data_IF_148986536450
#
_entry.id   IF_148986536450
#
_cell.length_a   1.000
_cell.length_b   1.000
_cell.length_c   1.000
_cell.angle_alpha   90.00
_cell.angle_beta   90.00
_cell.angle_gamma   90.00
#
_symmetry.space_group_name_H-M   'P 1'
#
loop_
_entity.id
_entity.type
_entity.pdbx_description
1 polymer ?
#
# COMPACT_ATOMS: atom_id res chain seq x y z
N UNK A 1 -24.61 -15.36 -14.71
CA UNK A 1 -24.33 -14.10 -13.31
C UNK A 1 -23.77 -15.24 -12.71
N UNK A 2 -22.18 -14.64 -12.91
CA UNK A 2 -20.91 -15.14 -12.01
C UNK A 2 -20.88 -15.25 -11.49
N UNK A 3 -20.52 -15.93 -9.99
CA UNK A 3 -20.15 -15.29 -8.86
C UNK A 3 -18.98 -15.39 -8.75
N UNK A 4 -18.30 -14.49 -8.15
CA UNK A 4 -16.52 -14.19 -8.43
C UNK A 4 -16.24 -14.36 -6.71
N UNK A 5 -14.90 -14.95 -6.29
CA UNK A 5 -14.38 -15.60 -5.17
C UNK A 5 -14.14 -13.66 -4.74
N UNK A 6 -13.03 -12.85 -4.81
CA UNK A 6 -12.58 -11.81 -4.63
C UNK A 6 -12.49 -11.08 -5.77
N UNK A 7 -13.57 -10.74 -6.16
CA UNK A 7 -13.33 -9.51 -7.06
C UNK A 7 -13.03 -8.20 -6.56
N UNK A 8 -11.73 -7.29 -6.93
CA UNK A 8 -11.68 -6.19 -7.00
C UNK A 8 -13.17 -5.03 -6.22
N UNK A 9 -12.91 -4.40 -5.33
CA UNK A 9 -14.20 -3.19 -5.05
C UNK A 9 -13.65 -2.31 -5.11
N UNK A 10 -13.62 -1.23 -6.32
CA UNK A 10 -12.81 0.01 -6.11
C UNK A 10 -13.93 0.75 -6.24
N UNK A 11 -14.25 2.23 -5.90
CA UNK A 11 -15.46 2.98 -5.55
C UNK A 11 -15.25 4.31 -5.92
N UNK A 12 -15.45 5.18 -5.77
CA UNK A 12 -15.31 6.75 -6.21
C UNK A 12 -14.04 7.56 -5.77
N UNK A 13 -14.23 6.94 -4.10
CA UNK A 13 -12.75 7.21 -3.20
C UNK A 13 -11.22 7.23 -4.15
N UNK A 14 -11.17 6.01 -4.33
CA UNK A 14 -10.46 5.71 -5.24
C UNK A 14 -9.50 5.87 -6.48
N UNK A 15 -11.02 5.99 -7.12
CA UNK A 15 -10.67 6.99 -8.59
C UNK A 15 -10.31 8.69 -8.49
N UNK A 16 -10.80 9.30 -7.45
CA UNK A 16 -10.41 10.46 -7.06
C UNK A 16 -8.57 10.37 -6.54
N UNK A 17 -8.88 9.31 -5.84
CA UNK A 17 -6.87 9.68 -5.24
C UNK A 17 -6.09 9.30 -6.20
N UNK A 18 -6.74 8.21 -7.63
CA UNK A 18 -5.70 7.68 -8.56
C UNK A 18 -5.73 8.98 -9.79
N UNK A 19 -7.38 9.79 -9.21
CA UNK A 19 -7.09 11.16 -10.81
C UNK A 19 -5.69 12.33 -9.77
N UNK A 20 -5.65 12.63 -8.91
CA UNK A 20 -4.98 13.39 -7.69
C UNK A 20 -3.42 12.97 -8.15
N UNK A 21 -3.40 11.57 -8.17
CA UNK A 21 -1.68 10.95 -8.26
C UNK A 21 -1.27 11.77 -9.67
N UNK A 22 -2.17 11.70 -11.13
CA UNK A 22 -1.77 11.67 -12.22
C UNK A 22 -1.66 13.58 -12.86
N UNK A 23 -2.98 14.54 -12.04
CA UNK A 23 -2.65 15.67 -11.85
C UNK A 23 -1.61 16.20 -11.28
N UNK A 24 -1.24 15.85 -9.93
CA UNK A 24 0.16 16.47 -9.26
C UNK A 24 1.17 15.50 -10.01
N UNK A 25 1.44 14.25 -10.79
CA UNK A 25 2.50 13.96 -11.19
C UNK A 25 3.02 13.17 -10.26
N UNK A 26 2.83 13.06 -9.19
CA UNK A 26 3.26 12.20 -8.02
C UNK A 26 2.88 10.71 -8.54
N UNK A 27 3.48 10.49 -9.55
CA UNK A 27 3.19 8.85 -10.14
C UNK A 27 4.05 7.76 -9.74
N UNK A 28 5.35 8.10 -8.99
CA UNK A 28 6.19 7.05 -8.68
C UNK A 28 5.95 6.83 -6.89
N UNK A 29 7.31 6.13 -6.42
CA UNK A 29 7.27 5.65 -5.11
C UNK A 29 7.34 7.20 -4.06
N UNK A 30 8.02 8.76 -4.90
CA UNK A 30 7.84 9.63 -4.17
C UNK A 30 6.40 10.85 -4.76
N UNK A 31 5.94 11.40 -3.04
CA UNK A 31 4.23 12.11 -3.63
C UNK A 31 3.84 11.78 -1.78
N UNK A 32 2.85 12.30 -1.50
CA UNK A 32 1.96 12.24 -0.19
C UNK A 32 1.64 11.11 -0.08
N UNK A 33 0.96 10.26 -0.91
CA UNK A 33 0.03 9.32 -0.81
C UNK A 33 0.66 8.17 -0.05
N UNK A 34 1.83 7.75 -0.52
CA UNK A 34 2.76 6.30 0.44
C UNK A 34 2.87 6.65 1.78
N UNK A 35 3.56 7.99 2.31
CA UNK A 35 3.05 8.19 3.75
C UNK A 35 2.06 7.83 4.63
N UNK A 36 1.41 8.63 3.86
CA UNK A 36 -0.35 9.08 4.32
C UNK A 36 -0.97 7.50 4.64
N UNK A 37 -0.66 6.77 3.55
CA UNK A 37 -0.82 5.22 3.90
C UNK A 37 -0.16 4.55 5.42
N UNK A 38 0.65 4.79 5.02
CA UNK A 38 1.58 4.32 6.03
C UNK A 38 1.16 4.82 7.56
N UNK A 39 1.12 6.23 7.45
CA UNK A 39 0.60 6.67 8.87
C UNK A 39 -0.87 5.58 9.41
N UNK A 40 -1.78 6.02 8.43
CA UNK A 40 -3.12 5.28 8.61
C UNK A 40 -3.05 4.11 8.63
N UNK A 41 -2.57 3.62 8.14
CA UNK A 41 -2.32 1.96 8.25
C UNK A 41 -1.59 1.33 9.85
N UNK A 42 -0.82 2.63 9.54
CA UNK A 42 0.07 1.65 11.40
C UNK A 42 -1.27 2.02 12.64
N UNK A 43 -2.02 3.37 12.55
CA UNK A 43 -3.25 3.65 13.10
C UNK A 43 -4.09 2.71 13.23
N UNK A 44 -4.41 2.17 12.07
CA UNK A 44 -5.15 0.69 12.01
C UNK A 44 -5.28 -0.40 12.90
N UNK A 45 -3.87 -0.83 12.47
CA UNK A 45 -3.16 -2.25 12.72
C UNK A 45 -2.91 -1.99 14.50
N UNK A 46 -2.32 -0.73 14.92
CA UNK A 46 -1.86 -0.43 16.26
C UNK A 46 -0.74 -0.75 16.33
N UNK A 47 0.04 -0.08 15.70
CA UNK A 47 1.65 -0.28 15.11
C UNK A 47 2.52 1.46 15.23
N UNK A 48 3.12 1.44 16.04
CA UNK A 48 4.36 2.38 15.83
C UNK A 48 4.02 3.08 14.65
N UNK A 49 5.09 2.34 13.54
CA UNK A 49 5.18 2.34 12.35
C UNK A 49 4.72 1.13 11.32
N UNK A 50 4.43 1.68 10.17
CA UNK A 50 3.85 0.51 8.41
C UNK A 50 5.14 1.12 7.73
N UNK A 51 5.28 0.34 6.94
CA UNK A 51 6.12 0.54 5.61
C UNK A 51 5.21 0.01 3.93
N UNK A 52 5.27 0.64 3.09
CA UNK A 52 4.54 0.34 2.11
C UNK A 52 5.43 -0.58 1.13
N UNK A 53 5.10 -1.57 0.49
CA UNK A 53 5.72 -2.48 -0.46
C UNK A 53 4.89 -2.64 -1.26
N UNK A 54 5.52 -3.28 -2.33
CA UNK A 54 4.99 -3.91 -3.69
C UNK A 54 4.33 -4.94 -4.15
N UNK A 55 4.10 -5.58 -2.58
CA UNK A 55 3.56 -6.98 -2.40
C UNK A 55 3.73 -7.66 -0.93
N UNK A 56 2.66 -8.43 -1.00
CA UNK A 56 3.10 -8.99 0.58
C UNK A 56 4.29 -9.90 0.67
N UNK A 57 4.54 -10.72 -0.60
CA UNK A 57 6.07 -11.64 -0.83
C UNK A 57 7.09 -10.91 -0.41
N UNK A 58 7.31 -9.40 -1.06
CA UNK A 58 8.22 -8.52 -0.72
C UNK A 58 8.20 -7.90 0.81
N UNK A 59 6.96 -8.10 1.65
CA UNK A 59 7.00 -7.36 2.79
C UNK A 59 7.48 -8.63 3.88
N UNK A 60 7.29 -9.59 3.34
CA UNK A 60 7.83 -10.97 4.42
C UNK A 60 9.32 -11.19 4.05
N UNK A 61 10.16 -10.91 2.42
CA UNK A 61 11.22 -10.53 2.03
C UNK A 61 11.75 -10.31 3.11
N UNK A 62 11.66 -8.89 3.13
CA UNK A 62 12.13 -7.37 3.86
C UNK A 62 12.10 -7.85 5.27
N UNK A 63 10.93 -7.92 5.65
CA UNK A 63 10.77 -8.11 7.78
C UNK A 63 12.17 -9.44 7.67
N UNK A 64 12.19 -10.44 7.09
CA UNK A 64 13.18 -11.71 7.40
C UNK A 64 14.61 -10.92 7.13
N UNK A 65 14.86 -9.96 6.52
CA UNK A 65 16.53 -9.39 6.01
C UNK A 65 16.78 -8.39 7.01
N UNK A 66 15.35 -7.83 6.76
CA UNK A 66 15.92 -6.65 8.73
C UNK A 66 16.18 -7.72 10.12
N UNK A 67 15.38 -8.77 10.04
CA UNK A 67 16.20 -9.77 11.47
C UNK A 67 17.47 -10.72 11.13
N UNK A 68 17.91 -10.12 9.95
CA UNK A 68 19.16 -10.91 9.24
C UNK A 68 18.89 -12.21 8.94
N UNK A 69 18.27 -12.33 8.64
CA UNK A 69 17.12 -14.01 8.29
C UNK A 69 17.23 -14.42 6.59
N UNK A 70 18.04 -14.90 6.12
CA UNK A 70 18.39 -15.67 4.98
C UNK A 70 19.59 -15.60 4.59
N UNK A 71 19.93 -15.76 3.26
CA UNK A 71 21.54 -15.80 2.92
C UNK A 71 22.13 -14.51 3.12
#
# INVERSE_FOLDING_TARGET
>A
MEIFLDAPNFGNLEKEYILNCIDSTYVSTAGPFVPEFEEKFANYVGTKKAVSVQSGTAALHMALHELGIGP
#
